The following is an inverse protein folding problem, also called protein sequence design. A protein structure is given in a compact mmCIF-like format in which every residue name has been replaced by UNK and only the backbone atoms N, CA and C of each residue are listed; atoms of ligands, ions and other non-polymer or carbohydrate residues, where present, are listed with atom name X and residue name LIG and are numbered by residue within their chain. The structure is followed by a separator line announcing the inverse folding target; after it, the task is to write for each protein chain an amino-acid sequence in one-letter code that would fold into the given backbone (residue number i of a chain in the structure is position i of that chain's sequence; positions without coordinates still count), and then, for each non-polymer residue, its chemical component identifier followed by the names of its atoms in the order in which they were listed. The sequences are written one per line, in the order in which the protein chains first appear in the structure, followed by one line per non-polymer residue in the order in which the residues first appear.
data_IF_263219640559
#
_entry.id   IF_263219640559
#
_cell.length_a   1.000
_cell.length_b   1.000
_cell.length_c   1.000
_cell.angle_alpha   90.00
_cell.angle_beta   90.00
_cell.angle_gamma   90.00
#
_symmetry.space_group_name_H-M   'P 1'
#
loop_
_entity.id
_entity.type
_entity.pdbx_description
1 polymer ?
#
# COMPACT_ATOMS: atom_id res chain seq x y z
N UNK A 1 62.44 68.74 21.25
CA UNK A 1 62.59 68.96 20.39
C UNK A 1 62.88 67.82 19.45
N UNK A 2 62.34 67.87 18.48
CA UNK A 2 61.03 66.76 18.31
C UNK A 2 62.05 65.62 16.89
N UNK A 3 61.79 64.92 16.72
CA UNK A 3 60.30 64.00 15.71
C UNK A 3 60.12 62.33 16.24
N UNK A 4 59.44 61.78 16.64
CA UNK A 4 58.23 61.29 16.75
C UNK A 4 57.90 59.78 15.24
N UNK A 5 58.20 58.72 15.78
CA UNK A 5 57.54 57.69 14.85
C UNK A 5 56.11 56.86 15.64
N UNK A 6 54.97 57.01 15.54
CA UNK A 6 53.77 55.96 16.18
C UNK A 6 53.72 54.59 15.81
N UNK A 7 53.47 53.49 15.94
CA UNK A 7 51.49 53.66 16.70
C UNK A 7 51.74 52.45 17.81
N UNK A 8 51.16 52.37 18.32
CA UNK A 8 49.95 51.38 19.32
C UNK A 8 50.42 49.87 19.44
N UNK A 9 50.71 49.40 20.87
CA UNK A 9 50.57 49.64 21.93
C UNK A 9 48.99 48.62 22.05
N UNK A 10 48.80 47.37 21.89
CA UNK A 10 48.53 46.94 23.42
C UNK A 10 47.18 46.45 23.36
N UNK A 11 46.27 45.72 24.15
CA UNK A 11 47.10 44.56 25.04
C UNK A 11 46.14 43.15 25.59
N UNK A 12 46.14 42.61 26.37
CA UNK A 12 45.80 41.54 27.33
C UNK A 12 44.64 40.97 27.17
N UNK A 13 44.98 39.35 27.18
CA UNK A 13 44.72 38.13 27.91
C UNK A 13 43.78 38.17 28.90
N UNK A 14 43.29 36.74 29.26
CA UNK A 14 43.57 35.24 29.73
C UNK A 14 42.24 34.93 29.77
N UNK A 15 42.60 33.14 29.77
CA UNK A 15 42.09 32.20 30.91
C UNK A 15 40.95 31.19 29.89
N UNK A 16 42.47 29.83 30.09
CA UNK A 16 41.81 28.41 29.89
C UNK A 16 41.11 27.67 30.71
N UNK A 17 41.23 26.45 31.51
CA UNK A 17 40.16 25.37 30.10
C UNK A 17 39.00 24.50 30.68
N UNK A 18 38.50 23.78 30.49
CA UNK A 18 38.54 22.25 30.78
C UNK A 18 37.17 21.37 30.41
N UNK A 19 37.68 20.56 29.85
CA UNK A 19 36.85 18.71 29.45
C UNK A 19 35.42 18.57 28.48
N UNK A 20 36.02 17.77 27.55
CA UNK A 20 34.90 17.27 27.22
C UNK A 20 34.83 16.49 25.37
N UNK A 21 35.85 15.81 25.33
CA UNK A 21 36.00 14.71 24.49
C UNK A 21 35.13 13.69 24.34
N UNK A 22 34.25 12.92 23.65
CA UNK A 22 35.12 12.35 22.29
C UNK A 22 34.67 12.48 21.11
N UNK A 23 35.50 12.70 20.18
CA UNK A 23 35.36 11.91 19.15
C UNK A 23 34.45 11.18 18.22
N UNK A 24 32.95 11.61 17.54
CA UNK A 24 32.57 11.03 16.92
C UNK A 24 33.08 10.50 15.71
N UNK A 25 33.48 10.02 15.25
CA UNK A 25 33.75 8.81 14.03
C UNK A 25 33.22 9.37 12.71
N UNK A 26 33.61 10.60 12.51
CA UNK A 26 32.99 10.97 11.22
C UNK A 26 34.02 10.01 10.26
N UNK A 27 33.91 9.10 9.52
CA UNK A 27 34.62 8.42 9.19
C UNK A 27 34.17 8.70 7.30
N UNK A 28 34.73 9.84 7.02
CA UNK A 28 35.27 9.94 5.53
C UNK A 28 35.28 8.49 4.67
N UNK A 29 33.61 7.81 4.46
CA UNK A 29 33.55 6.62 3.88
C UNK A 29 34.19 7.74 2.22
N UNK A 30 35.62 6.70 1.20
CA UNK A 30 35.99 7.52 0.31
C UNK A 30 35.34 6.23 -0.67
N UNK A 31 34.41 7.02 -1.54
CA UNK A 31 33.58 6.79 -2.34
C UNK A 31 33.60 5.15 -3.17
N UNK A 32 32.68 4.26 -2.94
CA UNK A 32 32.26 3.78 -4.22
C UNK A 32 31.02 3.19 -3.86
N UNK A 33 29.77 4.52 -4.08
CA UNK A 33 28.32 4.39 -3.75
C UNK A 33 27.57 3.38 -4.80
N UNK A 34 26.60 2.43 -4.29
CA UNK A 34 25.89 1.63 -4.91
C UNK A 34 25.90 2.52 -6.56
N UNK A 35 25.43 2.26 -7.39
CA UNK A 35 25.47 3.46 -8.87
C UNK A 35 23.97 3.13 -9.00
N UNK A 36 22.92 3.99 -8.24
CA UNK A 36 21.79 3.77 -7.87
C UNK A 36 22.17 5.10 -9.03
N UNK A 37 21.90 4.80 -10.69
CA UNK A 37 21.39 6.40 -11.29
C UNK A 37 20.62 6.66 -11.70
N UNK A 38 19.72 7.84 -12.25
CA UNK A 38 18.43 7.64 -13.23
C UNK A 38 17.56 7.39 -12.34
N UNK A 39 16.84 6.39 -13.33
CA UNK A 39 15.61 5.42 -12.23
C UNK A 39 15.60 4.86 -11.33
N UNK A 40 17.01 3.85 -10.85
CA UNK A 40 17.27 3.47 -10.38
C UNK A 40 17.30 4.05 -8.65
N UNK A 41 17.03 5.46 -8.45
CA UNK A 41 16.97 6.15 -7.34
C UNK A 41 15.39 6.24 -6.80
N UNK A 42 14.64 5.15 -7.30
CA UNK A 42 13.57 5.16 -6.84
C UNK A 42 13.49 4.29 -6.33
N UNK A 43 14.10 2.96 -5.98
CA UNK A 43 14.69 2.20 -4.74
C UNK A 43 14.83 2.57 -3.76
N UNK A 44 15.53 4.39 -3.42
CA UNK A 44 16.00 4.86 -2.08
C UNK A 44 14.99 4.94 -1.55
N UNK A 45 14.29 4.24 -0.10
CA UNK A 45 13.44 4.40 0.50
C UNK A 45 13.23 3.80 2.10
N UNK A 46 12.94 4.13 3.16
CA UNK A 46 12.47 3.54 4.50
C UNK A 46 11.06 3.20 4.22
N UNK A 47 11.27 1.54 4.60
CA UNK A 47 10.18 0.86 3.97
C UNK A 47 9.66 0.59 5.81
N UNK A 48 8.91 0.09 5.78
CA UNK A 48 8.32 -0.60 7.06
C UNK A 48 7.71 -2.45 6.25
N UNK A 49 8.03 -3.52 6.79
CA UNK A 49 7.19 -4.71 6.41
C UNK A 49 7.06 -5.89 7.44
N UNK A 50 6.45 -6.80 7.47
CA UNK A 50 6.30 -7.58 8.25
C UNK A 50 7.59 -8.62 7.03
N UNK A 51 8.14 -9.21 8.02
CA UNK A 51 9.38 -10.87 7.27
C UNK A 51 9.36 -11.52 8.21
N UNK A 52 9.04 -12.78 7.85
CA UNK A 52 9.09 -13.63 8.49
C UNK A 52 8.26 -13.78 9.67
N UNK A 53 7.26 -12.70 9.48
CA UNK A 53 6.21 -12.37 10.58
C UNK A 53 7.22 -11.69 11.57
N UNK A 54 7.97 -11.22 11.38
CA UNK A 54 8.37 -10.07 12.60
C UNK A 54 8.48 -8.33 11.92
N UNK A 55 8.07 -7.46 12.47
CA UNK A 55 7.96 -6.44 12.23
C UNK A 55 9.38 -5.79 11.90
N UNK A 56 9.40 -5.21 10.60
CA UNK A 56 10.96 -5.18 10.54
C UNK A 56 10.83 -3.56 9.07
N UNK A 57 12.13 -3.27 9.80
CA UNK A 57 12.42 -1.59 9.19
C UNK A 57 13.51 -1.64 8.10
N UNK A 58 13.50 -1.31 6.57
CA UNK A 58 14.42 -2.01 6.08
C UNK A 58 14.76 -0.09 5.06
N UNK A 59 15.94 0.05 5.55
CA UNK A 59 16.65 1.66 4.64
C UNK A 59 17.13 0.74 3.65
N UNK A 60 17.15 1.26 2.10
CA UNK A 60 17.54 1.72 1.24
C UNK A 60 17.98 2.80 1.20
N UNK A 61 19.31 2.60 1.02
CA UNK A 61 20.16 4.58 0.45
C UNK A 61 21.61 4.49 -0.38
N UNK A 62 21.74 4.98 -0.82
CA UNK A 62 22.46 5.21 -1.92
C UNK A 62 24.01 4.43 -1.64
N UNK A 63 24.23 3.85 -0.52
CA UNK A 63 25.36 4.00 -0.02
C UNK A 63 25.16 1.96 0.39
N UNK A 64 23.95 1.73 0.70
CA UNK A 64 23.77 0.54 1.43
C UNK A 64 22.32 -0.09 1.72
N UNK A 65 22.10 -1.10 2.49
CA UNK A 65 20.74 -1.35 3.22
C UNK A 65 20.77 -1.70 4.74
N UNK A 66 20.23 -0.70 5.57
CA UNK A 66 20.13 -0.88 6.77
C UNK A 66 18.64 -1.99 7.22
N UNK A 67 18.96 -2.58 8.48
CA UNK A 67 17.96 -3.20 9.16
C UNK A 67 17.50 -2.86 10.15
N UNK A 68 16.88 -1.66 10.90
CA UNK A 68 16.59 -0.81 11.88
C UNK A 68 16.00 -1.49 12.96
N UNK A 69 14.80 -2.33 12.45
CA UNK A 69 14.05 -3.00 13.58
C UNK A 69 13.53 -4.45 12.73
N UNK A 70 13.70 -5.70 14.00
CA UNK A 70 13.97 -7.13 13.68
C UNK A 70 14.96 -7.88 13.56
N UNK A 71 15.23 -9.23 13.15
CA UNK A 71 15.98 -10.07 13.84
C UNK A 71 16.87 -10.21 12.38
N UNK A 72 16.49 -9.13 11.00
CA UNK A 72 17.42 -9.24 10.41
C UNK A 72 18.91 -7.76 10.27
N UNK A 73 18.98 -7.60 11.70
CA UNK A 73 20.26 -6.63 12.00
C UNK A 73 21.46 -7.23 11.14
N UNK A 74 21.76 -8.25 11.32
CA UNK A 74 22.76 -9.31 10.34
C UNK A 74 23.13 -9.62 9.04
N UNK A 75 21.86 -8.62 8.47
CA UNK A 75 21.90 -8.09 7.33
C UNK A 75 21.91 -6.83 6.77
N UNK A 76 22.64 -5.69 7.44
CA UNK A 76 23.06 -4.65 6.93
C UNK A 76 24.05 -4.98 6.27
N UNK A 77 24.03 -4.33 4.85
CA UNK A 77 25.08 -4.28 4.29
C UNK A 77 25.22 -3.23 3.27
N UNK A 78 26.90 -2.89 2.60
CA UNK A 78 27.00 -1.71 2.02
C UNK A 78 27.04 -2.71 0.54
N UNK A 79 26.09 -2.06 -0.46
CA UNK A 79 25.99 -1.74 -1.48
C UNK A 79 27.51 -2.16 -2.68
N UNK A 80 27.92 -3.18 -3.39
CA UNK A 80 28.64 -3.33 -4.28
C UNK A 80 28.66 -3.16 -5.87
N UNK A 81 27.54 -3.92 -5.99
CA UNK A 81 27.52 -3.82 -7.42
C UNK A 81 25.89 -3.97 -7.84
N UNK A 82 25.69 -3.14 -8.71
CA UNK A 82 24.05 -3.39 -9.45
C UNK A 82 24.71 -4.63 -10.23
N UNK A 83 24.05 -5.90 -9.89
CA UNK A 83 24.35 -7.38 -10.39
C UNK A 83 23.37 -7.51 -12.14
N UNK A 84 21.89 -6.78 -12.25
CA UNK A 84 21.22 -6.77 -13.17
C UNK A 84 20.35 -5.56 -12.71
N UNK A 85 20.09 -5.06 -14.11
CA UNK A 85 19.04 -4.10 -14.34
C UNK A 85 18.02 -4.31 -15.39
N UNK A 86 16.74 -4.63 -15.12
CA UNK A 86 15.76 -4.93 -16.27
C UNK A 86 15.81 -6.44 -17.00
N UNK A 87 15.64 -6.95 -17.26
CA UNK A 87 15.22 -7.92 -18.13
C UNK A 87 13.90 -7.63 -18.05
N UNK A 88 13.21 -7.20 -19.39
CA UNK A 88 12.15 -7.21 -19.87
C UNK A 88 11.54 -8.69 -19.65
N UNK A 89 11.27 -9.18 -18.40
CA UNK A 89 10.23 -10.08 -18.40
C UNK A 89 9.22 -10.17 -19.36
N UNK A 90 9.00 -11.15 -20.26
CA UNK A 90 7.87 -11.10 -21.22
C UNK A 90 6.45 -11.30 -20.37
N UNK A 91 6.39 -11.93 -19.50
CA UNK A 91 5.34 -12.19 -18.44
C UNK A 91 4.97 -11.36 -17.29
N UNK A 92 6.02 -10.70 -16.55
CA UNK A 92 5.83 -10.18 -15.26
C UNK A 92 5.40 -8.22 -15.82
N UNK A 93 4.63 -8.02 -15.69
CA UNK A 93 3.76 -6.64 -15.76
C UNK A 93 4.69 -5.29 -15.53
N UNK A 94 5.74 -5.65 -14.39
CA UNK A 94 6.35 -4.91 -13.37
C UNK A 94 7.67 -4.72 -13.72
N UNK A 95 7.81 -3.76 -14.52
CA UNK A 95 8.71 -3.01 -15.79
C UNK A 95 9.84 -2.68 -14.83
N UNK A 96 10.06 -2.49 -13.96
CA UNK A 96 11.04 -2.30 -13.07
C UNK A 96 11.90 -3.54 -11.54
N UNK A 97 12.47 -3.94 -11.92
CA UNK A 97 13.35 -4.95 -11.41
C UNK A 97 15.03 -4.86 -11.38
N UNK A 98 15.44 -4.95 -10.63
CA UNK A 98 16.90 -4.49 -9.73
C UNK A 98 17.56 -5.65 -9.12
N UNK A 99 18.59 -6.39 -9.17
CA UNK A 99 19.21 -7.47 -8.54
C UNK A 99 20.81 -6.60 -8.46
N UNK A 100 20.93 -6.50 -6.83
CA UNK A 100 21.57 -5.81 -5.89
C UNK A 100 22.74 -6.68 -5.26
N UNK A 101 23.65 -6.93 -5.31
CA UNK A 101 25.09 -7.34 -4.34
C UNK A 101 25.19 -6.26 -3.35
N UNK A 102 24.80 -7.09 -2.24
CA UNK A 102 25.83 -6.24 -0.60
C UNK A 102 26.72 -7.25 0.18
N UNK A 103 27.32 -6.85 0.77
CA UNK A 103 28.92 -6.90 1.49
C UNK A 103 28.09 -6.44 2.57
N UNK A 104 27.93 -7.85 3.69
CA UNK A 104 27.73 -7.78 5.08
C UNK A 104 28.88 -6.96 5.74
N UNK A 105 28.09 -5.95 6.39
CA UNK A 105 28.77 -5.08 7.29
C UNK A 105 29.24 -5.24 8.65
N UNK A 106 28.51 -5.96 8.97
CA UNK A 106 28.74 -6.84 10.67
C UNK A 106 29.51 -7.65 10.92
N UNK A 107 30.10 -8.34 9.77
CA UNK A 107 31.03 -9.33 10.17
C UNK A 107 32.41 -8.60 9.44
N UNK A 108 33.83 -9.54 9.82
CA UNK A 108 34.77 -8.67 9.26
C UNK A 108 35.35 -9.38 8.32
N UNK A 109 34.65 -10.81 7.77
CA UNK A 109 34.99 -11.48 6.34
C UNK A 109 34.10 -10.98 5.28
N UNK A 110 34.69 -11.74 4.37
CA UNK A 110 34.29 -11.72 3.28
C UNK A 110 32.46 -12.52 2.79
N UNK A 111 31.54 -11.85 3.48
CA UNK A 111 30.38 -12.53 3.75
C UNK A 111 29.30 -11.03 2.32
N UNK A 112 28.85 -12.07 1.53
CA UNK A 112 27.86 -11.11 0.95
C UNK A 112 26.51 -11.89 0.83
N UNK A 113 25.75 -11.09 0.07
CA UNK A 113 24.63 -11.74 0.21
C UNK A 113 23.34 -10.47 -1.01
N UNK A 114 22.24 -10.94 -1.81
CA UNK A 114 21.54 -10.31 -2.74
C UNK A 114 20.35 -10.02 -2.26
N UNK A 115 19.80 -8.87 -2.86
CA UNK A 115 18.46 -8.41 -2.58
C UNK A 115 17.73 -7.99 -4.31
N UNK A 116 16.93 -8.67 -4.39
CA UNK A 116 16.12 -8.44 -5.30
C UNK A 116 14.95 -7.87 -5.07
N UNK A 117 14.70 -6.25 -5.95
CA UNK A 117 14.00 -5.51 -6.00
C UNK A 117 12.91 -5.47 -7.10
N UNK A 118 11.41 -5.09 -6.74
CA UNK A 118 10.68 -5.02 -7.66
C UNK A 118 9.56 -4.04 -7.22
N UNK A 119 10.00 -3.09 -7.95
CA UNK A 119 9.05 -1.72 -7.82
C UNK A 119 7.65 -1.39 -8.42
N UNK A 120 6.76 -1.44 -7.48
CA UNK A 120 5.50 -1.27 -7.93
C UNK A 120 4.70 -0.14 -7.74
N UNK A 121 5.76 0.57 -6.92
CA UNK A 121 4.89 2.36 -7.25
C UNK A 121 5.80 3.40 -6.08
N UNK A 122 5.76 4.30 -6.41
CA UNK A 122 6.28 5.29 -5.10
C UNK A 122 6.55 5.18 -4.23
N UNK A 123 5.28 4.30 -3.51
CA UNK A 123 5.48 3.78 -1.54
C UNK A 123 5.67 2.59 -1.91
N UNK A 124 5.61 1.47 -2.62
CA UNK A 124 5.82 -0.36 -2.26
C UNK A 124 6.75 -0.38 -3.44
N UNK A 125 7.46 -1.43 -2.76
CA UNK A 125 8.59 -2.08 -3.37
C UNK A 125 8.40 -3.38 -2.62
N UNK A 126 8.43 -4.79 -3.38
CA UNK A 126 8.64 -5.87 -3.01
C UNK A 126 10.18 -6.26 -3.24
N UNK A 127 10.32 -6.99 -2.03
CA UNK A 127 11.73 -7.39 -2.38
C UNK A 127 12.03 -8.76 -1.78
N UNK A 128 13.26 -10.01 -2.56
CA UNK A 128 13.89 -11.34 -2.19
C UNK A 128 14.80 -11.26 -1.70
N UNK A 129 15.25 -11.74 -0.67
CA UNK A 129 16.57 -11.89 -0.57
C UNK A 129 17.49 -13.16 0.02
N UNK A 130 18.60 -13.15 -0.60
CA UNK A 130 19.61 -14.59 -0.71
C UNK A 130 20.07 -15.12 0.30
N UNK A 131 20.36 -16.48 0.79
CA UNK A 131 21.28 -16.64 1.66
C UNK A 131 22.34 -15.94 2.12
N UNK A 132 23.29 -15.72 3.04
CA UNK A 132 24.65 -15.52 2.70
C UNK A 132 25.83 -16.15 2.41
N UNK A 133 26.77 -16.03 1.31
CA UNK A 133 27.75 -16.53 0.63
C UNK A 133 28.93 -15.46 1.19
N UNK A 134 29.58 -16.79 1.91
CA UNK A 134 30.85 -16.57 2.21
C UNK A 134 32.19 -17.11 1.60
N UNK A 135 32.58 -16.20 0.29
CA UNK A 135 33.56 -16.02 -1.06
C UNK A 135 34.02 -14.87 -1.31
N UNK A 136 34.72 -14.69 -2.44
CA UNK A 136 34.87 -13.57 -2.88
C UNK A 136 34.20 -13.15 -3.72
N UNK A 137 34.00 -11.52 -4.24
CA UNK A 137 32.90 -10.27 -5.02
C UNK A 137 32.61 -11.37 -6.18
N UNK A 138 33.79 -11.95 -6.85
CA UNK A 138 33.02 -12.42 -7.98
C UNK A 138 32.40 -13.64 -8.18
N UNK A 139 32.70 -14.73 -7.47
CA UNK A 139 31.97 -16.00 -6.86
C UNK A 139 30.39 -15.54 -6.27
N UNK A 140 30.30 -14.44 -5.48
CA UNK A 140 29.24 -14.16 -4.73
C UNK A 140 28.32 -13.59 -5.98
N UNK A 141 28.72 -12.81 -6.76
CA UNK A 141 27.64 -12.46 -8.22
C UNK A 141 27.64 -13.17 -8.97
N UNK A 142 28.66 -14.63 -9.20
CA UNK A 142 27.72 -15.71 -10.06
C UNK A 142 26.42 -16.35 -9.22
N UNK A 143 26.87 -16.36 -7.83
CA UNK A 143 25.62 -16.92 -6.83
C UNK A 143 24.15 -15.75 -7.07
N UNK A 144 24.48 -14.40 -6.85
CA UNK A 144 23.30 -13.80 -7.32
C UNK A 144 22.46 -14.09 -8.76
N UNK A 145 23.36 -14.35 -9.81
CA UNK A 145 22.70 -14.82 -10.97
C UNK A 145 21.86 -16.10 -11.07
N UNK A 146 22.55 -16.91 -10.09
CA UNK A 146 22.10 -18.18 -9.46
C UNK A 146 20.25 -18.08 -8.93
N UNK A 147 20.86 -17.54 -7.85
CA UNK A 147 19.19 -17.08 -7.02
C UNK A 147 18.42 -16.15 -7.79
N UNK A 148 18.70 -15.55 -8.57
CA UNK A 148 17.77 -14.41 -9.47
C UNK A 148 16.73 -15.69 -10.69
N UNK A 149 17.93 -16.57 -10.94
CA UNK A 149 17.71 -17.69 -12.18
C UNK A 149 16.21 -18.98 -11.15
N UNK A 150 16.37 -19.45 -9.91
CA UNK A 150 15.85 -20.08 -9.05
C UNK A 150 14.51 -19.61 -8.38
N UNK A 151 15.10 -18.22 -8.18
CA UNK A 151 13.62 -17.88 -7.10
C UNK A 151 12.33 -16.91 -7.82
N UNK A 152 12.12 -17.43 -9.33
CA UNK A 152 11.19 -16.52 -10.38
C UNK A 152 9.92 -17.38 -9.67
N UNK A 153 9.43 -17.70 -8.82
CA UNK A 153 8.35 -18.26 -7.89
C UNK A 153 8.05 -18.21 -6.79
N UNK A 154 9.04 -17.80 -5.65
CA UNK A 154 8.75 -17.18 -4.21
C UNK A 154 8.13 -16.40 -4.15
N UNK A 155 7.79 -16.01 -3.14
CA UNK A 155 6.76 -14.78 -2.29
C UNK A 155 7.64 -13.81 -2.05
N UNK A 156 7.49 -12.56 -2.26
CA UNK A 156 8.26 -11.17 -2.40
C UNK A 156 8.03 -10.17 -1.32
N UNK A 157 8.41 -10.23 -0.25
CA UNK A 157 8.27 -9.10 0.71
C UNK A 157 7.58 -7.98 -0.07
N UNK A 158 6.72 -7.44 0.85
CA UNK A 158 6.17 -6.11 0.45
C UNK A 158 6.55 -4.89 1.97
N UNK A 159 7.40 -4.40 1.05
CA UNK A 159 7.43 -2.71 1.65
C UNK A 159 6.86 -2.00 1.65
N UNK A 160 6.22 -1.07 2.50
CA UNK A 160 5.39 -0.16 2.94
C UNK A 160 6.14 1.13 2.94
N UNK A 161 6.61 2.25 2.36
CA UNK A 161 7.16 3.68 2.26
C UNK A 161 7.12 4.13 3.49
N UNK A 162 7.55 4.28 4.66
CA UNK A 162 7.42 5.42 5.50
C UNK A 162 7.03 6.60 5.34
N UNK A 163 7.71 7.01 4.33
CA UNK A 163 7.61 8.85 3.94
C UNK A 163 6.47 8.36 2.74
N UNK A 164 5.06 8.60 3.09
CA UNK A 164 3.71 8.38 2.03
C UNK A 164 4.32 9.54 0.98
N UNK A 165 4.09 9.34 -0.44
CA UNK A 165 3.47 10.27 -1.19
C UNK A 165 2.88 9.87 -1.92
N UNK A 166 1.75 11.15 -2.45
CA UNK A 166 0.28 10.85 -3.10
C UNK A 166 0.30 9.99 -4.26
N UNK A 167 -0.41 9.12 -4.07
CA UNK A 167 -0.88 8.38 -5.30
C UNK A 167 -2.59 8.09 -5.59
N UNK A 168 -3.08 7.89 -6.77
CA UNK A 168 -4.45 7.90 -7.67
C UNK A 168 -4.58 6.59 -7.34
N UNK A 169 -5.65 6.75 -5.65
CA UNK A 169 -7.05 5.69 -5.38
C UNK A 169 -7.84 5.45 -6.44
N UNK A 170 -7.95 6.02 -7.45
CA UNK A 170 -8.70 5.46 -8.59
C UNK A 170 -8.82 4.25 -9.67
N UNK A 171 -7.41 3.75 -8.98
CA UNK A 171 -6.78 2.67 -9.63
C UNK A 171 -7.14 1.41 -8.79
N UNK A 172 -7.13 1.36 -7.48
CA UNK A 172 -8.10 0.45 -6.40
C UNK A 172 -9.56 0.70 -6.30
N UNK A 173 -9.46 2.09 -6.04
CA UNK A 173 -10.98 1.81 -6.02
C UNK A 173 -11.50 3.01 -6.46
N UNK A 174 -12.62 2.98 -7.65
CA UNK A 174 -13.76 4.02 -7.87
C UNK A 174 -15.37 4.09 -7.61
N UNK A 175 -15.68 4.67 -6.80
CA UNK A 175 -16.81 4.49 -7.29
C UNK A 175 -17.53 4.95 -5.42
N UNK A 176 -18.72 4.17 -5.08
CA UNK A 176 -19.34 4.22 -3.50
C UNK A 176 -19.54 2.83 -3.50
N UNK A 177 -19.81 1.67 -2.62
CA UNK A 177 -19.75 0.34 -2.45
C UNK A 177 -20.43 0.59 -0.90
N UNK A 178 -21.51 -0.12 -1.34
CA UNK A 178 -21.75 -1.26 -0.05
C UNK A 178 -20.83 -2.67 -0.10
N UNK A 179 -20.22 -2.51 0.82
CA UNK A 179 -20.03 -4.18 1.43
C UNK A 179 -20.25 -4.85 2.26
N UNK A 180 -20.19 -6.25 1.90
CA UNK A 180 -19.95 -7.45 3.21
C UNK A 180 -18.82 -7.84 3.53
N UNK A 181 -18.57 -8.11 4.56
CA UNK A 181 -17.27 -8.38 5.21
C UNK A 181 -17.37 -9.90 6.21
N UNK A 182 -15.96 -10.54 5.72
CA UNK A 182 -15.93 -12.12 6.67
C UNK A 182 -14.65 -12.40 7.19
N UNK A 183 -14.54 -12.96 8.39
CA UNK A 183 -12.82 -12.94 8.72
C UNK A 183 -12.62 -14.35 8.34
N UNK A 184 -11.76 -14.96 8.14
CA UNK A 184 -11.11 -16.47 7.88
C UNK A 184 -11.60 -17.42 9.10
N UNK A 185 -11.10 -16.75 10.51
CA UNK A 185 -11.08 -17.53 11.85
C UNK A 185 -12.56 -17.31 12.10
N UNK A 186 -13.34 -16.54 11.73
CA UNK A 186 -14.67 -16.60 12.64
C UNK A 186 -15.85 -17.45 11.55
N UNK A 187 -15.87 -18.07 13.03
CA UNK A 187 -17.37 -19.67 12.38
C UNK A 187 -18.53 -18.26 12.32
N UNK A 188 -18.46 -17.27 12.08
CA UNK A 188 -20.03 -16.48 12.17
C UNK A 188 -20.25 -16.05 10.81
N UNK A 189 -21.54 -15.78 10.34
CA UNK A 189 -21.99 -15.64 9.19
C UNK A 189 -21.23 -13.81 8.60
N UNK A 190 -21.22 -13.56 7.46
CA UNK A 190 -20.72 -12.65 7.08
C UNK A 190 -21.11 -11.45 7.92
N UNK A 191 -20.29 -10.04 7.86
CA UNK A 191 -21.32 -8.64 8.68
C UNK A 191 -21.63 -8.25 7.05
N UNK A 192 -22.66 -7.82 7.20
CA UNK A 192 -23.84 -7.29 6.18
C UNK A 192 -24.06 -6.20 7.25
N UNK A 193 -23.63 -4.81 7.38
CA UNK A 193 -24.30 -4.29 8.63
C UNK A 193 -24.60 -2.74 7.50
N UNK A 194 -25.47 -2.11 7.47
CA UNK A 194 -26.37 -0.76 6.87
C UNK A 194 -25.13 0.40 6.27
N UNK A 195 -24.54 0.53 7.27
CA UNK A 195 -23.54 1.26 7.20
C UNK A 195 -22.10 1.18 6.61
N UNK A 196 -21.70 -0.31 6.24
CA UNK A 196 -20.73 -0.60 5.48
C UNK A 196 -20.60 0.26 4.28
N UNK A 197 -19.84 1.22 4.19
CA UNK A 197 -19.34 1.81 3.14
C UNK A 197 -17.85 2.02 3.02
N UNK A 198 -17.59 2.07 0.92
CA UNK A 198 -16.50 2.60 0.88
C UNK A 198 -17.12 3.67 0.13
N UNK A 199 -16.47 5.10 -0.24
CA UNK A 199 -16.45 5.75 -0.75
C UNK A 199 -15.23 6.42 -1.19
N UNK A 200 -14.79 6.65 -2.86
CA UNK A 200 -13.68 6.87 -3.59
C UNK A 200 -13.87 7.48 -4.56
N UNK A 201 -12.85 8.53 -5.10
CA UNK A 201 -13.02 9.24 -6.22
C UNK A 201 -14.17 9.93 -6.85
N UNK A 202 -15.01 10.54 -6.49
CA UNK A 202 -16.48 10.45 -6.65
C UNK A 202 -16.50 12.10 -6.58
N UNK A 203 -16.61 13.22 -6.23
CA UNK A 203 -17.02 14.76 -6.53
C UNK A 203 -16.39 15.52 -7.75
N UNK A 204 -16.74 15.65 -8.77
CA UNK A 204 -16.55 16.34 -9.78
C UNK A 204 -16.54 17.83 -9.69
N UNK A 205 -15.48 18.24 -9.78
CA UNK A 205 -14.92 19.33 -9.11
C UNK A 205 -13.91 19.58 -7.91
N UNK A 206 -13.77 18.58 -7.29
CA UNK A 206 -13.32 18.39 -5.73
C UNK A 206 -11.53 18.60 -6.23
N UNK A 207 -11.08 18.73 -5.14
CA UNK A 207 -10.00 19.25 -4.82
C UNK A 207 -8.97 17.43 -4.71
N UNK A 208 -7.95 17.86 -5.45
CA UNK A 208 -7.15 16.54 -5.68
C UNK A 208 -7.36 15.74 -4.86
N UNK A 209 -7.21 16.12 -3.31
CA UNK A 209 -7.58 15.15 -2.41
C UNK A 209 -8.15 13.78 -2.18
N UNK A 210 -9.58 14.27 -3.29
CA UNK A 210 -10.45 13.30 -3.25
C UNK A 210 -9.88 11.96 -3.74
N UNK A 211 -8.97 12.19 -4.81
CA UNK A 211 -8.30 10.98 -5.37
C UNK A 211 -7.46 10.35 -5.12
N UNK A 212 -6.79 10.42 -3.88
CA UNK A 212 -6.05 9.90 -3.06
C UNK A 212 -6.45 9.27 -2.34
N UNK A 213 -7.89 9.36 -1.26
CA UNK A 213 -8.10 9.19 0.07
C UNK A 213 -9.52 7.74 -0.82
N UNK A 214 -9.43 6.92 0.31
CA UNK A 214 -10.62 6.37 0.23
C UNK A 214 -11.01 6.09 1.10
N UNK A 215 -12.88 6.61 1.72
CA UNK A 215 -13.27 6.87 3.10
C UNK A 215 -13.79 4.95 2.76
N UNK A 216 -13.46 4.63 4.13
CA UNK A 216 -14.25 3.03 4.34
C UNK A 216 -14.79 3.38 5.66
N UNK A 217 -16.23 2.95 5.62
CA UNK A 217 -16.56 3.15 6.98
C UNK A 217 -17.43 1.59 7.14
N UNK A 218 -16.88 1.27 8.37
CA UNK A 218 -17.08 -0.17 8.92
C UNK A 218 -17.78 -0.34 10.18
N UNK A 219 -19.32 -0.97 9.65
CA UNK A 219 -20.18 -1.06 10.19
C UNK A 219 -19.79 -1.97 11.37
N UNK A 220 -21.21 -1.69 12.68
CA UNK A 220 -21.40 -2.18 14.01
C UNK A 220 -22.15 -3.65 13.43
N UNK A 221 -21.33 -4.75 13.51
CA UNK A 221 -21.89 -6.46 13.10
C UNK A 221 -22.31 -6.75 14.71
N UNK A 222 -23.30 -7.13 15.06
CA UNK A 222 -23.74 -8.08 16.06
C UNK A 222 -22.67 -9.40 16.31
N UNK A 223 -22.14 -9.39 17.56
CA UNK A 223 -21.46 -10.69 17.68
C UNK A 223 -20.08 -10.91 17.27
N UNK A 224 -19.65 -9.98 16.56
CA UNK A 224 -18.25 -9.87 15.85
C UNK A 224 -18.06 -9.18 17.06
N UNK A 225 -16.41 -9.65 17.78
CA UNK A 225 -15.58 -8.86 18.76
C UNK A 225 -15.44 -7.20 18.25
N UNK A 226 -15.47 -5.82 18.69
CA UNK A 226 -15.56 -4.63 18.44
C UNK A 226 -14.03 -4.64 17.50
N UNK A 227 -14.20 -4.80 16.12
CA UNK A 227 -12.76 -4.76 15.63
C UNK A 227 -12.37 -3.37 15.79
N UNK A 228 -10.99 -3.08 15.61
CA UNK A 228 -10.09 -1.88 16.13
C UNK A 228 -10.82 -0.86 14.78
N UNK A 229 -10.97 -1.43 13.84
CA UNK A 229 -11.46 -0.84 12.77
C UNK A 229 -12.86 -0.42 12.23
N UNK A 230 -13.77 -0.38 13.20
CA UNK A 230 -15.09 -0.06 13.82
C UNK A 230 -15.04 1.33 13.32
N UNK A 231 -16.18 2.14 12.81
CA UNK A 231 -16.04 3.60 12.14
C UNK A 231 -15.68 3.80 11.28
N UNK A 232 -15.77 5.01 10.61
CA UNK A 232 -14.90 5.79 9.19
C UNK A 232 -13.75 6.09 9.61
N UNK A 233 -12.75 5.66 8.49
CA UNK A 233 -11.92 5.69 8.30
C UNK A 233 -11.03 6.09 7.16
N UNK A 234 -9.73 6.63 7.00
CA UNK A 234 -9.65 7.52 5.90
C UNK A 234 -8.05 6.52 5.91
N UNK A 235 -8.25 5.67 4.25
CA UNK A 235 -7.10 5.22 3.35
C UNK A 235 -6.43 5.90 2.69
N UNK A 236 -5.17 5.83 2.47
CA UNK A 236 -4.50 6.33 1.82
C UNK A 236 -3.88 5.42 0.79
N UNK A 237 -4.14 5.06 -0.89
CA UNK A 237 -3.82 4.51 -1.55
C UNK A 237 -2.44 4.64 -1.46
N UNK A 238 -1.10 3.54 -1.70
CA UNK A 238 0.15 2.98 -1.80
C UNK A 238 0.11 2.74 -2.97
N UNK A 239 -0.42 2.01 -3.56
CA UNK A 239 0.12 1.55 -4.89
C UNK A 239 -0.90 0.07 -5.45
N UNK A 240 -0.63 -0.25 -6.36
CA UNK A 240 -1.80 -1.59 -7.19
C UNK A 240 -0.68 -2.01 -8.15
N UNK A 241 -0.67 -3.26 -8.20
CA UNK A 241 0.27 -4.31 -9.27
C UNK A 241 -0.76 -5.52 -9.77
N UNK A 242 -0.23 -6.48 -10.85
CA UNK A 242 -0.76 -7.30 -11.00
C UNK A 242 0.71 -8.45 -11.28
N UNK A 243 0.00 -9.76 -10.70
CA UNK A 243 1.00 -10.77 -10.74
C UNK A 243 1.09 -11.40 -12.15
N UNK A 244 1.49 -12.52 -12.29
CA UNK A 244 1.44 -13.42 -13.81
C UNK A 244 -0.26 -14.48 -13.38
N UNK A 245 -0.77 -14.58 -12.53
CA UNK A 245 -1.37 -15.34 -12.10
C UNK A 245 -3.18 -14.49 -12.28
N UNK A 246 -2.89 -13.23 -12.97
CA UNK A 246 -3.90 -12.29 -12.94
C UNK A 246 -4.95 -11.80 -11.28
N UNK A 247 -3.43 -11.95 -10.47
CA UNK A 247 -4.47 -11.64 -9.36
C UNK A 247 -3.53 -10.14 -9.37
N UNK A 248 -4.43 -9.04 -9.01
CA UNK A 248 -4.36 -7.62 -9.08
C UNK A 248 -4.10 -7.48 -7.06
N UNK A 249 -3.05 -6.77 -6.74
CA UNK A 249 -2.53 -6.49 -5.51
C UNK A 249 -2.86 -5.48 -5.09
N UNK A 250 -3.03 -4.44 -4.51
CA UNK A 250 -3.37 -3.37 -3.67
C UNK A 250 -2.78 -3.43 -2.64
N UNK A 251 -2.55 -2.29 -2.34
CA UNK A 251 -1.31 -1.49 -0.83
C UNK A 251 -2.30 -0.07 -0.28
N UNK A 252 -3.01 -0.10 0.88
CA UNK A 252 -3.43 0.90 1.28
C UNK A 252 -2.93 1.25 3.10
N UNK A 253 -2.92 2.30 3.55
CA UNK A 253 -2.49 2.66 4.86
C UNK A 253 -3.70 3.35 5.30
N UNK A 254 -3.52 3.63 6.63
CA UNK A 254 -4.67 4.13 7.47
C UNK A 254 -4.03 4.58 8.29
N UNK A 255 -4.61 6.30 9.29
CA UNK A 255 -4.07 6.79 10.24
C UNK A 255 -4.20 5.62 11.95
N UNK A 256 -2.91 4.59 11.74
CA UNK A 256 -3.35 4.33 12.59
C UNK A 256 -1.48 4.22 13.78
N UNK A 257 -2.21 4.44 14.98
CA UNK A 257 -0.63 4.67 16.02
C UNK A 257 0.18 3.43 16.16
N UNK A 258 -0.37 2.32 15.88
CA UNK A 258 0.62 1.00 15.62
C UNK A 258 0.60 0.67 14.08
N UNK A 259 1.92 0.60 13.87
CA UNK A 259 2.98 0.93 12.56
C UNK A 259 2.14 -0.84 11.83
N UNK A 260 2.04 -1.87 12.89
CA UNK A 260 1.81 -2.96 12.58
C UNK A 260 0.52 -3.18 11.51
N UNK A 261 -0.42 -2.41 12.39
CA UNK A 261 -1.76 -1.79 11.95
C UNK A 261 -1.76 -0.85 10.82
N UNK A 262 -1.45 -0.15 10.40
CA UNK A 262 -1.40 0.69 9.62
C UNK A 262 -1.40 0.90 7.90
N UNK A 263 -0.88 -0.26 7.42
CA UNK A 263 -1.00 -1.10 6.72
C UNK A 263 -1.58 -2.35 6.14
N UNK A 264 -2.29 -2.04 4.67
CA UNK A 264 -3.14 -3.48 4.50
C UNK A 264 -2.73 -3.64 3.06
N UNK A 265 -2.72 -4.77 2.83
CA UNK A 265 -2.63 -5.40 1.59
C UNK A 265 -4.20 -5.91 1.06
N UNK A 266 -4.35 -5.30 -0.43
CA UNK A 266 -5.61 -5.63 -1.13
C UNK A 266 -5.22 -6.99 -1.79
N UNK A 267 -6.24 -7.97 -2.67
CA UNK A 267 -6.28 -8.71 -3.42
C UNK A 267 -7.25 -9.16 -4.49
N UNK A 268 -7.66 -8.81 -5.64
CA UNK A 268 -8.84 -9.40 -6.36
C UNK A 268 -8.02 -9.77 -7.71
N UNK A 269 -8.84 -10.31 -8.68
CA UNK A 269 -8.44 -10.74 -9.68
C UNK A 269 -9.23 -9.76 -10.88
N UNK A 270 -8.15 -10.07 -12.01
CA UNK A 270 -8.28 -9.27 -12.94
C UNK A 270 -9.70 -9.10 -13.87
N UNK A 271 -9.86 -10.46 -13.66
CA UNK A 271 -10.66 -11.14 -14.53
C UNK A 271 -12.13 -11.36 -13.42
N UNK A 272 -12.25 -11.01 -12.13
CA UNK A 272 -13.45 -10.93 -11.56
C UNK A 272 -14.67 -10.24 -12.03
N UNK A 273 -14.76 -10.37 -13.12
CA UNK A 273 -15.69 -8.26 -13.62
C UNK A 273 -16.33 -8.57 -15.08
N UNK A 274 -15.78 -9.87 -16.05
CA UNK A 274 -16.78 -10.07 -16.89
C UNK A 274 -18.55 -10.50 -17.32
N UNK A 275 -18.71 -10.17 -16.32
CA UNK A 275 -20.58 -11.26 -16.28
C UNK A 275 -21.20 -10.62 -14.78
N UNK A 276 -20.98 -10.59 -13.48
CA UNK A 276 -20.94 -9.70 -11.85
C UNK A 276 -21.01 -8.94 -11.65
N UNK A 277 -22.27 -8.17 -10.81
CA UNK A 277 -22.29 -7.02 -10.61
C UNK A 277 -21.15 -7.03 -8.91
N UNK A 278 -21.14 -8.01 -8.85
CA UNK A 278 -20.15 -8.20 -6.94
C UNK A 278 -18.70 -8.18 -7.53
N UNK A 279 -18.12 -7.25 -6.70
CA UNK A 279 -16.75 -7.38 -6.73
C UNK A 279 -16.25 -7.90 -5.96
N UNK A 280 -15.11 -8.84 -5.58
CA UNK A 280 -14.32 -9.99 -4.64
C UNK A 280 -13.07 -8.88 -4.43
N UNK A 281 -13.10 -8.78 -2.69
CA UNK A 281 -11.22 -7.99 -2.68
C UNK A 281 -11.11 -9.07 -1.50
N UNK A 282 -10.28 -9.36 -1.46
CA UNK A 282 -9.10 -10.06 -0.16
C UNK A 282 -8.68 -8.98 0.51
N UNK A 283 -8.93 -8.79 1.67
CA UNK A 283 -7.60 -7.79 2.74
C UNK A 283 -6.77 -8.78 4.04
N UNK A 284 -6.00 -8.30 4.13
CA UNK A 284 -5.03 -8.43 5.24
C UNK A 284 -6.07 -7.73 6.29
N UNK A 285 -5.89 -8.49 7.83
CA UNK A 285 -5.41 -7.57 8.54
C UNK A 285 -4.32 -6.72 9.25
N UNK A 286 -3.31 -6.94 9.21
CA UNK A 286 -2.38 -6.04 9.33
C UNK A 286 -1.38 -5.55 8.03
N UNK A 287 0.04 -5.21 8.04
CA UNK A 287 0.61 -5.14 7.14
C UNK A 287 1.58 -6.99 6.38
N UNK A 288 0.98 -7.57 6.99
CA UNK A 288 1.54 -9.49 6.62
C UNK A 288 0.72 -9.57 5.33
N UNK A 289 1.14 -8.98 4.21
CA UNK A 289 0.84 -9.60 3.20
C UNK A 289 1.30 -11.11 2.28
N UNK A 290 1.69 -11.89 3.35
CA UNK A 290 1.98 -13.20 2.87
C UNK A 290 1.22 -14.12 2.88
N UNK A 291 0.08 -12.95 4.07
CA UNK A 291 -1.30 -13.91 3.97
C UNK A 291 -2.16 -14.01 2.88
N UNK A 292 -1.84 -13.35 2.31
CA UNK A 292 -2.99 -12.78 0.67
C UNK A 292 -2.83 -13.64 -0.67
N UNK A 293 -3.41 -14.51 -0.73
CA UNK A 293 -3.20 -15.38 -1.59
C UNK A 293 -3.96 -15.57 -2.67
N UNK A 294 -5.65 -15.12 -2.46
CA UNK A 294 -7.03 -14.83 -3.32
C UNK A 294 -7.68 -14.65 -2.28
N UNK A 295 -8.76 -13.91 -2.79
CA UNK A 295 -9.71 -13.42 -2.22
C UNK A 295 -10.64 -13.59 -1.31
N UNK A 296 -10.77 -15.08 -1.52
CA UNK A 296 -11.59 -16.10 -1.25
C UNK A 296 -10.67 -17.13 -0.36
N UNK A 297 -9.93 -16.56 -0.15
CA UNK A 297 -8.74 -17.47 1.32
C UNK A 297 -8.18 -16.33 2.00
N UNK A 298 -8.45 -14.98 1.49
CA UNK A 298 -7.64 -14.29 2.22
C UNK A 298 -8.10 -14.20 3.99
N UNK A 299 -7.67 -13.41 5.37
CA UNK A 299 -8.07 -13.29 6.05
C UNK A 299 -8.87 -12.75 6.48
N UNK A 300 -9.64 -11.24 5.52
CA UNK A 300 -10.81 -11.06 5.59
C UNK A 300 -11.63 -11.01 4.06
N UNK A 301 -12.17 -11.70 3.46
CA UNK A 301 -12.88 -11.38 2.53
C UNK A 301 -13.92 -10.02 2.19
N UNK A 302 -13.98 -9.63 1.18
CA UNK A 302 -14.91 -8.06 1.14
C UNK A 302 -15.61 -8.83 0.04
N UNK A 303 -17.13 -8.43 -0.23
CA UNK A 303 -17.83 -8.28 -0.84
C UNK A 303 -18.66 -7.25 -1.67
N UNK A 304 -18.76 -6.60 -2.45
CA UNK A 304 -18.10 -5.22 -3.01
C UNK A 304 -19.29 -4.83 -4.07
N UNK A 305 -20.74 -3.92 -3.65
CA UNK A 305 -22.03 -4.28 -4.40
C UNK A 305 -22.20 -2.59 -4.63
N UNK A 306 -21.84 -1.92 -5.89
CA UNK A 306 -21.72 -0.88 -6.84
C UNK A 306 -23.31 0.01 -6.37
N UNK A 307 -23.31 1.47 -5.56
CA UNK A 307 -24.23 1.94 -5.26
C UNK A 307 -24.26 3.32 -5.36
N UNK A 308 -25.19 4.19 -5.03
CA UNK A 308 -25.02 5.71 -5.23
C UNK A 308 -24.82 5.89 -3.45
N UNK A 309 -24.14 7.42 -3.97
CA UNK A 309 -23.86 8.32 -2.46
C UNK A 309 -25.61 8.48 -1.90
N UNK A 310 -25.76 8.17 -1.25
CA UNK A 310 -26.90 8.82 -0.58
C UNK A 310 -27.19 10.10 -0.40
N UNK A 311 -25.72 11.06 0.18
CA UNK A 311 -25.74 12.67 0.40
C UNK A 311 -25.64 12.96 -0.62
N UNK A 312 -24.58 12.56 -1.68
CA UNK A 312 -24.52 13.62 -2.63
C UNK A 312 -25.11 13.31 -4.23
N UNK A 313 -25.02 12.29 -4.50
CA UNK A 313 -25.35 11.68 -5.74
C UNK A 313 -27.05 11.23 -6.22
N UNK A 314 -27.31 10.52 -5.24
CA UNK A 314 -29.04 10.42 -5.18
C UNK A 314 -30.09 11.91 -4.97
N UNK A 315 -29.29 13.50 -4.27
CA UNK A 315 -30.15 14.43 -4.22
C UNK A 315 -30.04 14.87 -5.62
N UNK A 316 -28.95 14.35 -6.53
CA UNK A 316 -28.97 15.36 -7.61
C UNK A 316 -29.55 14.73 -9.05
N UNK A 317 -30.14 13.54 -8.40
CA UNK A 317 -30.59 12.49 -9.16
C UNK A 317 -32.15 13.07 -9.10
N UNK A 318 -32.37 13.98 -8.58
CA UNK A 318 -34.24 14.22 -8.05
C UNK A 318 -35.03 13.61 -9.47
N UNK A 319 -35.27 13.40 -9.79
CA UNK A 319 -36.67 13.03 -10.82
C UNK A 319 -37.86 13.83 -10.72
N UNK A 320 -37.64 14.75 -12.12
CA UNK A 320 -38.14 15.71 -12.55
C UNK A 320 -39.89 15.57 -13.14
N UNK A 321 -40.05 14.15 -13.29
CA UNK A 321 -41.61 13.93 -13.84
C UNK A 321 -42.74 14.65 -12.59
N UNK A 322 -43.80 15.48 -13.07
CA UNK A 322 -44.84 15.24 -12.61
C UNK A 322 -45.78 14.42 -12.67
N UNK A 323 -46.38 14.06 -11.48
CA UNK A 323 -47.16 12.90 -11.34
C UNK A 323 -48.39 13.30 -12.48
N UNK A 324 -49.45 12.94 -13.07
CA UNK A 324 -50.73 12.95 -13.48
C UNK A 324 -51.51 13.29 -12.41
N UNK A 325 -52.31 14.36 -12.06
CA UNK A 325 -53.09 14.45 -11.10
C UNK A 325 -53.75 13.54 -11.01
N UNK A 326 -53.92 13.35 -9.34
CA UNK A 326 -54.81 12.05 -8.59
C UNK A 326 -53.56 11.19 -8.43
N UNK A 327 -52.33 11.19 -8.90
CA UNK A 327 -51.03 9.77 -8.73
C UNK A 327 -49.96 10.52 -7.46
N UNK A 328 -49.97 9.69 -6.52
CA UNK A 328 -48.60 9.51 -5.72
C UNK A 328 -48.07 9.02 -5.79
N UNK A 329 -46.49 9.11 -5.64
CA UNK A 329 -45.54 7.33 -5.77
C UNK A 329 -44.21 8.25 -4.66
N UNK A 330 -43.27 6.86 -4.70
CA UNK A 330 -41.94 7.00 -4.01
C UNK A 330 -41.31 6.91 -5.33
N UNK A 331 -40.28 8.06 -5.78
CA UNK A 331 -39.10 7.54 -6.23
C UNK A 331 -37.89 6.57 -5.52
N UNK A 332 -37.54 5.45 -6.20
CA UNK A 332 -36.97 5.03 -6.00
C UNK A 332 -35.74 4.31 -6.64
N UNK A 333 -35.01 4.10 -5.79
CA UNK A 333 -33.31 3.69 -7.09
C UNK A 333 -32.88 2.33 -7.06
N UNK A 334 -33.10 1.59 -8.24
CA UNK A 334 -32.67 -0.15 -8.37
C UNK A 334 -31.05 -0.16 -7.96
N UNK A 335 -30.49 0.64 -7.46
CA UNK A 335 -29.32 0.36 -7.14
C UNK A 335 -29.22 0.62 -5.15
N UNK A 336 -30.58 1.51 -4.89
CA UNK A 336 -30.57 1.80 -3.38
C UNK A 336 -31.51 0.89 -2.76
N UNK A 337 -31.37 -0.81 -2.78
CA UNK A 337 -32.49 -0.93 -2.76
C UNK A 337 -31.97 -2.57 -2.64
N UNK A 338 -31.68 -3.26 -1.73
CA UNK A 338 -31.23 -4.37 -1.77
C UNK A 338 -32.39 -5.51 -2.61
N UNK A 339 -31.57 -6.53 -3.24
CA UNK A 339 -32.40 -7.87 -3.80
C UNK A 339 -33.41 -8.21 -3.16
N UNK A 340 -34.72 -7.96 -2.44
CA UNK A 340 -35.22 -9.01 -1.80
C UNK A 340 -36.14 -10.29 -2.83
N UNK A 341 -35.26 -11.44 -2.98
CA UNK A 341 -35.71 -11.94 -4.06
C UNK A 341 -37.11 -12.42 -3.70
N UNK A 342 -38.00 -11.87 -4.39
CA UNK A 342 -39.48 -12.13 -5.03
C UNK A 342 -39.25 -12.88 -6.68
N UNK A 343 -39.77 -13.80 -6.56
CA UNK A 343 -39.73 -14.64 -8.17
C UNK A 343 -40.48 -13.56 -9.18
N UNK A 344 -39.78 -13.20 -9.76
CA UNK A 344 -39.96 -13.02 -11.13
C UNK A 344 -39.16 -12.55 -12.24
N UNK A 345 -38.87 -12.45 -13.97
CA UNK A 345 -37.72 -11.75 -14.72
C UNK A 345 -38.17 -10.73 -15.00
N UNK A 346 -37.26 -9.51 -15.59
CA UNK A 346 -37.17 -8.55 -15.82
C UNK A 346 -37.54 -8.04 -16.94
N UNK A 347 -38.50 -7.00 -16.97
CA UNK A 347 -38.43 -6.06 -18.10
C UNK A 347 -37.23 -4.55 -17.76
N UNK A 348 -36.51 -4.57 -18.64
CA UNK A 348 -36.14 -3.74 -18.90
C UNK A 348 -36.97 -2.13 -18.88
N UNK A 349 -37.04 -1.53 -17.84
CA UNK A 349 -36.75 -0.09 -18.18
C UNK A 349 -37.63 -0.05 -16.44
N UNK A 350 -36.85 1.74 -16.15
CA UNK A 350 -37.38 2.05 -14.98
C UNK A 350 -38.51 1.91 -14.43
N UNK A 351 -39.04 0.90 -13.69
CA UNK A 351 -40.53 1.01 -13.31
C UNK A 351 -40.67 1.56 -11.72
N UNK A 352 -41.10 2.46 -11.84
CA UNK A 352 -42.14 2.91 -10.40
C UNK A 352 -43.14 1.62 -10.45
N UNK A 353 -43.39 1.75 -8.88
CA UNK A 353 -44.51 0.56 -8.14
C UNK A 353 -45.54 1.33 -7.69
N UNK A 354 -47.06 1.53 -8.42
CA UNK A 354 -47.93 2.33 -8.14
C UNK A 354 -48.97 1.91 -7.27
N UNK A 355 -49.51 2.35 -7.20
CA UNK A 355 -50.98 1.89 -6.14
C UNK A 355 -52.60 2.85 -6.29
N UNK A 356 -53.33 2.39 -6.90
CA UNK A 356 -54.12 3.72 -7.50
C UNK A 356 -55.28 2.92 -6.05
N UNK A 357 -55.78 4.03 -5.58
CA UNK A 357 -57.04 4.35 -4.67
C UNK A 357 -58.03 3.42 -5.45
N UNK A 358 -58.41 3.06 -6.68
CA UNK A 358 -59.30 2.26 -7.65
C UNK A 358 -58.59 1.24 -8.22
N UNK A 359 -57.86 0.26 -7.30
CA UNK A 359 -57.97 -1.33 -7.48
C UNK A 359 -57.50 -1.77 -9.05
N UNK A 360 -56.91 -1.13 -9.92
CA UNK A 360 -56.24 -1.82 -11.22
C UNK A 360 -54.59 -1.72 -11.02
N UNK A 361 -54.01 -2.85 -11.07
CA UNK A 361 -52.32 -3.04 -11.21
C UNK A 361 -52.03 -2.53 -12.59
N UNK A 362 -50.87 -1.85 -12.98
CA UNK A 362 -50.38 -1.80 -14.39
C UNK A 362 -48.96 -2.40 -13.95
#
# INVERSE_FOLDING_TARGET
MPIISSSLLSNLILLLPLIGLPATYAQTINSTNCPFRGDDRRYIMSMFAIDGGQNTEVVVSDTGLAYRQGDFGNRNGRCIEIVDRNRAEVEQKSKWNLLVLYRNVTTSGEIYFCMKFYWQSVNVIQYQLSGFYSTNQADAKAKCVLFEMNNRYSFAVVGFSRNYQSYNCKTIFEGVYWFTYQLKDSSRTPCDALNNEIKACQRAGSQERDNWITKITWGLCPGLAEMKDQGTQNYYCYGMWTDNNNNVYAAVGMDQGDIKFKYRCLVTRKDQNERSILYRWGMTVDADCSTLNSPDTSPMKLVLRPTLDSAEQVPQLKPGCNLPKNFTGVWFFPLSTRPTFTSTPPPSRCAGSWTSTSGRRC
#
